data_IF_129817321142
#
_entry.id   IF_129817321142
#
_cell.length_a   1.000
_cell.length_b   1.000
_cell.length_c   1.000
_cell.angle_alpha   90.00
_cell.angle_beta   90.00
_cell.angle_gamma   90.00
#
_symmetry.space_group_name_H-M   'P 1'
#
loop_
_entity.id
_entity.type
_entity.pdbx_description
1 polymer ?
2 polymer ?
3 polymer ?
4 non-polymer ?
5 non-polymer ?
6 water ?
#
# COMPACT_ATOMS: atom_id res chain seq x y z
N UNK A 2 5.98 2.82 19.21
CA UNK A 2 6.90 1.83 19.85
C UNK A 2 6.70 0.39 19.33
N UNK A 3 5.45 0.05 19.08
CA UNK A 3 4.98 -1.28 18.71
C UNK A 3 4.75 -1.44 17.18
N UNK A 4 5.17 -0.43 16.39
CA UNK A 4 4.83 -0.41 14.95
C UNK A 4 5.47 -1.63 14.33
N UNK A 5 4.77 -2.20 13.34
CA UNK A 5 5.29 -3.26 12.47
C UNK A 5 5.38 -4.65 13.11
N UNK A 6 4.81 -4.81 14.30
CA UNK A 6 4.78 -6.13 14.97
C UNK A 6 3.34 -6.55 15.00
N UNK A 7 3.05 -7.62 14.29
CA UNK A 7 1.63 -7.93 14.03
C UNK A 7 1.14 -8.74 15.23
N UNK A 8 -0.05 -8.40 15.73
CA UNK A 8 -0.66 -9.13 16.86
C UNK A 8 -0.76 -10.64 16.64
N UNK A 9 -1.09 -11.06 15.41
CA UNK A 9 -1.33 -12.49 15.18
C UNK A 9 -0.08 -13.24 14.67
N UNK A 10 1.03 -12.50 14.52
CA UNK A 10 2.26 -13.09 14.01
C UNK A 10 3.47 -12.79 14.91
N UNK A 11 4.21 -11.69 14.70
CA UNK A 11 5.37 -11.41 15.57
C UNK A 11 5.03 -11.46 17.06
N UNK A 12 3.87 -10.88 17.41
CA UNK A 12 3.53 -10.72 18.83
C UNK A 12 3.42 -12.04 19.56
N UNK A 13 3.04 -13.09 18.81
CA UNK A 13 2.89 -14.47 19.29
C UNK A 13 3.97 -15.42 18.82
N UNK A 14 4.99 -14.88 18.17
CA UNK A 14 6.06 -15.65 17.50
C UNK A 14 5.54 -16.72 16.52
N UNK A 15 4.55 -16.35 15.69
CA UNK A 15 4.13 -17.17 14.61
C UNK A 15 4.59 -16.49 13.32
N UNK A 16 4.97 -17.30 12.36
CA UNK A 16 5.36 -16.76 11.04
C UNK A 16 4.26 -16.99 10.03
N UNK A 17 4.11 -16.05 9.09
CA UNK A 17 3.13 -16.25 8.02
C UNK A 17 3.79 -17.15 6.93
N UNK A 18 2.98 -17.61 5.99
CA UNK A 18 3.39 -18.63 5.04
C UNK A 18 4.50 -18.21 4.05
N UNK A 19 4.76 -16.91 3.85
CA UNK A 19 5.70 -16.50 2.81
C UNK A 19 6.76 -15.51 3.30
N UNK A 20 6.70 -15.13 4.57
CA UNK A 20 7.71 -14.20 5.06
C UNK A 20 9.16 -14.73 4.92
N UNK A 21 9.33 -16.04 5.00
CA UNK A 21 10.66 -16.64 4.85
C UNK A 21 11.20 -16.38 3.43
N UNK A 22 10.33 -16.36 2.41
CA UNK A 22 10.76 -15.90 1.05
C UNK A 22 11.44 -14.50 1.06
N UNK A 23 10.92 -13.57 1.85
CA UNK A 23 11.51 -12.24 1.89
C UNK A 23 12.88 -12.34 2.60
N UNK A 24 12.88 -13.02 3.74
CA UNK A 24 14.12 -13.19 4.52
C UNK A 24 15.21 -13.78 3.63
N UNK A 25 14.86 -14.84 2.87
CA UNK A 25 15.87 -15.50 2.01
C UNK A 25 16.42 -14.53 0.93
N UNK A 26 15.65 -13.52 0.56
CA UNK A 26 16.12 -12.55 -0.45
C UNK A 26 17.08 -11.52 0.18
N UNK A 27 17.10 -11.42 1.52
CA UNK A 27 17.89 -10.38 2.21
C UNK A 27 19.28 -10.86 2.50
N UNK A 28 20.17 -10.67 1.55
CA UNK A 28 21.45 -11.39 1.63
C UNK A 28 22.50 -10.69 2.52
N UNK B 1 -4.44 -7.12 -7.27
CA UNK B 1 -3.18 -7.90 -7.31
C UNK B 1 -3.30 -9.05 -8.31
N UNK B 2 -2.34 -9.10 -9.22
CA UNK B 2 -2.30 -10.18 -10.25
C UNK B 2 -1.33 -11.25 -9.82
N UNK B 3 -1.75 -12.51 -9.92
CA UNK B 3 -0.88 -13.66 -9.61
C UNK B 3 -0.37 -13.68 -8.15
N UNK B 4 -1.19 -13.15 -7.24
CA UNK B 4 -0.88 -13.27 -5.85
C UNK B 4 -1.63 -14.42 -5.23
N UNK B 5 -1.83 -14.35 -3.94
CA UNK B 5 -2.59 -15.35 -3.19
C UNK B 5 -3.42 -14.65 -2.13
N UNK B 6 -4.42 -15.36 -1.56
CA UNK B 6 -5.24 -14.81 -0.45
C UNK B 6 -4.35 -14.55 0.75
N UNK B 7 -4.45 -13.36 1.35
CA UNK B 7 -3.86 -13.02 2.64
C UNK B 7 -4.31 -13.97 3.73
N UNK B 8 -3.45 -14.22 4.69
CA UNK B 8 -3.87 -14.87 5.94
C UNK B 8 -4.58 -13.85 6.83
N UNK B 9 -5.35 -14.33 7.80
CA UNK B 9 -6.06 -13.41 8.73
C UNK B 9 -5.00 -12.64 9.56
N UNK B 10 -5.11 -11.31 9.63
CA UNK B 10 -4.18 -10.52 10.42
C UNK B 10 -2.80 -10.40 9.77
N UNK B 11 -2.65 -10.82 8.51
CA UNK B 11 -1.34 -10.81 7.87
C UNK B 11 -0.82 -9.37 7.58
N UNK B 12 -1.77 -8.47 7.34
CA UNK B 12 -1.44 -7.06 6.93
C UNK B 12 -2.34 -6.12 7.72
N UNK B 13 -2.10 -5.97 9.04
CA UNK B 13 -3.09 -5.30 9.91
C UNK B 13 -3.06 -3.79 9.77
N UNK B 14 -2.08 -3.27 9.02
CA UNK B 14 -2.00 -1.87 8.61
C UNK B 14 -2.71 -1.61 7.27
N UNK B 15 -3.30 -2.65 6.65
CA UNK B 15 -3.96 -2.45 5.36
C UNK B 15 -5.21 -1.60 5.54
N UNK B 16 -5.39 -0.62 4.66
CA UNK B 16 -6.55 0.25 4.74
C UNK B 16 -7.20 0.22 3.36
N UNK B 17 -8.54 0.10 3.36
CA UNK B 17 -9.36 0.31 2.18
C UNK B 17 -9.92 1.71 2.16
N UNK B 18 -9.67 2.41 1.06
CA UNK B 18 -10.32 3.72 0.80
C UNK B 18 -11.59 3.36 0.06
N UNK B 19 -12.69 3.79 0.63
CA UNK B 19 -14.02 3.35 0.14
C UNK B 19 -14.82 4.58 -0.27
N UNK B 20 -15.23 4.61 -1.53
CA UNK B 20 -15.98 5.78 -2.04
C UNK B 20 -17.45 5.66 -1.64
N UNK B 21 -18.07 6.81 -1.43
CA UNK B 21 -19.50 6.85 -1.12
C UNK B 21 -20.64 6.61 -2.15
N UNK B 22 -20.73 7.22 -3.40
CA UNK B 22 -22.13 7.44 -3.82
C UNK B 22 -20.83 7.63 -4.67
N UNK B 23 -20.69 6.58 -5.56
CA UNK B 23 -21.26 5.20 -5.63
C UNK B 23 -20.36 4.36 -4.76
N UNK B 24 -20.94 3.38 -4.07
CA UNK B 24 -20.14 2.54 -3.15
C UNK B 24 -19.18 1.64 -3.95
N UNK B 25 -17.87 1.95 -3.87
CA UNK B 25 -16.89 1.22 -4.65
C UNK B 25 -15.47 1.31 -4.01
N UNK B 26 -14.56 0.46 -4.45
CA UNK B 26 -13.18 0.55 -3.98
C UNK B 26 -12.54 1.77 -4.64
N UNK B 27 -12.01 2.68 -3.82
CA UNK B 27 -11.24 3.82 -4.35
C UNK B 27 -9.76 3.57 -4.54
N UNK B 28 -9.13 2.82 -3.63
CA UNK B 28 -7.68 2.71 -3.57
C UNK B 28 -7.32 1.95 -2.31
N UNK B 29 -6.05 1.56 -2.21
CA UNK B 29 -5.53 1.08 -0.95
C UNK B 29 -4.87 2.26 -0.23
N UNK B 30 -4.41 1.96 0.98
CA UNK B 30 -3.79 2.88 1.90
C UNK B 30 -3.22 2.04 3.06
N UNK B 31 -2.56 2.72 3.99
CA UNK B 31 -1.95 2.06 5.12
C UNK B 31 -2.06 2.87 6.41
N UNK B 32 -2.10 2.16 7.53
CA UNK B 32 -2.25 2.78 8.82
C UNK B 32 -0.86 3.03 9.42
N UNK B 33 -0.52 4.27 9.74
CA UNK B 33 0.84 4.55 10.24
C UNK B 33 0.90 5.05 11.69
N UNK B 34 -0.28 5.30 12.26
CA UNK B 34 -0.48 5.65 13.67
C UNK B 34 -1.96 5.50 13.96
N UNK B 35 -2.42 5.87 15.17
CA UNK B 35 -3.84 5.75 15.39
C UNK B 35 -4.67 6.81 14.71
N UNK B 36 -4.01 7.80 14.12
CA UNK B 36 -4.73 8.93 13.57
C UNK B 36 -4.35 9.24 12.13
N UNK B 37 -3.34 8.57 11.57
CA UNK B 37 -2.85 8.98 10.24
C UNK B 37 -2.82 7.78 9.31
N UNK B 38 -3.24 8.01 8.09
CA UNK B 38 -3.25 7.00 7.04
C UNK B 38 -2.46 7.54 5.85
N UNK B 39 -1.67 6.67 5.24
CA UNK B 39 -0.85 7.01 4.08
C UNK B 39 -1.40 6.43 2.81
N UNK B 40 -1.33 7.18 1.69
CA UNK B 40 -1.84 6.65 0.43
C UNK B 40 -1.05 7.33 -0.72
N UNK B 41 -1.45 7.03 -1.95
CA UNK B 41 -0.89 7.63 -3.14
C UNK B 41 -1.73 8.90 -3.45
N UNK B 42 -1.06 10.03 -3.79
CA UNK B 42 -1.80 11.25 -4.17
C UNK B 42 -2.80 11.01 -5.32
N UNK B 43 -2.43 10.19 -6.32
CA UNK B 43 -3.31 10.05 -7.48
C UNK B 43 -4.61 9.33 -7.18
N UNK B 44 -4.66 8.65 -6.02
CA UNK B 44 -5.89 8.12 -5.47
C UNK B 44 -6.95 9.20 -5.19
N UNK B 45 -6.49 10.38 -4.83
CA UNK B 45 -7.33 11.50 -4.42
C UNK B 45 -7.38 12.60 -5.43
N UNK B 46 -6.25 12.85 -6.13
CA UNK B 46 -6.22 13.95 -7.08
C UNK B 46 -5.50 13.52 -8.33
N UNK B 47 -6.22 13.50 -9.45
CA UNK B 47 -5.64 13.13 -10.73
C UNK B 47 -6.50 13.74 -11.85
N UNK B 48 -6.23 15.00 -12.18
CA UNK B 48 -7.01 15.69 -13.24
C UNK B 48 -7.21 15.00 -14.62
N UNK B 49 -6.23 14.24 -15.15
CA UNK B 49 -6.49 13.58 -16.42
C UNK B 49 -7.64 12.58 -16.40
N UNK B 50 -7.96 12.03 -15.22
CA UNK B 50 -9.07 11.13 -15.09
C UNK B 50 -10.24 11.78 -14.34
N UNK B 51 -10.24 13.11 -14.19
CA UNK B 51 -11.25 13.86 -13.40
C UNK B 51 -11.43 13.27 -12.00
N UNK B 52 -10.32 12.97 -11.34
CA UNK B 52 -10.41 12.49 -9.95
C UNK B 52 -10.04 13.66 -9.09
N UNK B 53 -10.90 13.96 -8.12
CA UNK B 53 -10.65 15.04 -7.16
C UNK B 53 -11.54 14.88 -5.94
N UNK B 54 -11.17 13.93 -5.08
CA UNK B 54 -11.96 13.60 -3.93
C UNK B 54 -11.62 14.54 -2.79
N UNK B 55 -12.68 14.93 -2.08
CA UNK B 55 -12.60 15.76 -0.92
C UNK B 55 -12.76 14.84 0.32
N UNK B 56 -12.52 15.36 1.52
CA UNK B 56 -12.71 14.61 2.78
C UNK B 56 -14.02 13.86 2.89
N UNK B 57 -15.15 14.50 2.53
CA UNK B 57 -16.46 13.88 2.77
C UNK B 57 -16.89 12.88 1.72
N UNK B 58 -16.11 12.73 0.65
CA UNK B 58 -16.41 11.79 -0.44
C UNK B 58 -16.06 10.34 -0.12
N UNK B 59 -15.21 10.12 0.89
CA UNK B 59 -14.76 8.78 1.18
C UNK B 59 -14.64 8.43 2.65
N UNK B 60 -14.50 7.14 2.90
CA UNK B 60 -14.37 6.56 4.24
C UNK B 60 -13.12 5.72 4.25
N UNK B 61 -12.49 5.60 5.43
CA UNK B 61 -11.42 4.62 5.57
C UNK B 61 -11.91 3.39 6.35
N UNK B 62 -11.61 2.20 5.79
CA UNK B 62 -12.06 0.92 6.38
C UNK B 62 -10.79 0.15 6.70
N UNK B 63 -10.61 -0.09 7.99
CA UNK B 63 -9.37 -0.64 8.57
C UNK B 63 -9.73 -1.99 9.22
N UNK B 64 -8.80 -2.95 9.14
CA UNK B 64 -8.99 -4.28 9.72
C UNK B 64 -9.74 -5.26 8.84
N UNK B 65 -9.80 -4.99 7.52
CA UNK B 65 -10.64 -5.76 6.63
C UNK B 65 -9.88 -6.94 6.09
N UNK B 66 -10.65 -7.93 5.62
CA UNK B 66 -10.15 -9.08 4.89
C UNK B 66 -10.98 -9.33 3.64
N UNK B 67 -12.25 -9.61 3.82
CA UNK B 67 -13.16 -9.69 2.70
C UNK B 67 -13.22 -8.32 2.00
N UNK B 68 -13.23 -8.35 0.68
CA UNK B 68 -13.38 -7.12 -0.14
C UNK B 68 -14.76 -6.46 0.07
N UNK B 69 -15.84 -7.21 -0.13
CA UNK B 69 -17.19 -6.61 -0.26
C UNK B 69 -18.04 -6.61 1.00
N UNK B 70 -17.77 -7.58 1.92
CA UNK B 70 -18.51 -7.73 3.18
C UNK B 70 -18.36 -6.51 4.09
N UNK B 71 -19.37 -6.30 4.92
CA UNK B 71 -19.21 -5.44 6.10
C UNK B 71 -18.83 -6.37 7.25
N UNK B 72 -17.57 -6.24 7.68
CA UNK B 72 -16.97 -7.21 8.61
C UNK B 72 -17.20 -6.80 10.06
N UNK B 73 -18.45 -7.00 10.44
CA UNK B 73 -19.00 -6.62 11.72
C UNK B 73 -18.10 -7.15 12.84
N UNK B 74 -17.74 -6.27 13.79
CA UNK B 74 -16.97 -6.62 15.01
C UNK B 74 -15.48 -6.80 14.68
N UNK B 75 -15.06 -6.52 13.44
CA UNK B 75 -13.68 -6.77 13.02
C UNK B 75 -13.20 -5.50 12.38
N UNK B 76 -13.81 -5.10 11.25
CA UNK B 76 -13.41 -3.82 10.68
C UNK B 76 -13.86 -2.60 11.48
N UNK B 77 -13.11 -1.50 11.31
CA UNK B 77 -13.46 -0.19 11.83
C UNK B 77 -13.49 0.79 10.68
N UNK B 78 -14.55 1.59 10.67
CA UNK B 78 -14.79 2.57 9.60
C UNK B 78 -14.56 3.94 10.20
N UNK B 79 -13.71 4.74 9.54
CA UNK B 79 -13.35 6.07 10.03
C UNK B 79 -13.66 7.13 8.99
N UNK B 80 -14.03 8.31 9.47
CA UNK B 80 -14.25 9.45 8.60
C UNK B 80 -12.95 10.26 8.57
N UNK B 81 -12.72 10.96 7.45
CA UNK B 81 -11.56 11.83 7.31
C UNK B 81 -11.77 13.23 7.84
N UNK B 82 -10.77 13.72 8.58
CA UNK B 82 -10.71 15.09 9.05
C UNK B 82 -10.08 15.98 7.96
N UNK B 83 -8.94 15.55 7.40
CA UNK B 83 -8.24 16.36 6.40
C UNK B 83 -7.34 15.50 5.53
N UNK B 84 -7.28 15.85 4.26
CA UNK B 84 -6.35 15.27 3.29
C UNK B 84 -5.21 16.23 3.09
N UNK B 85 -3.98 15.71 3.05
CA UNK B 85 -2.78 16.48 2.70
C UNK B 85 -2.07 15.84 1.55
N UNK B 86 -2.07 16.51 0.40
CA UNK B 86 -1.32 16.02 -0.78
C UNK B 86 0.08 16.67 -0.87
N UNK B 87 1.11 15.90 -1.24
CA UNK B 87 2.46 16.51 -1.37
C UNK B 87 2.35 17.73 -2.31
N UNK B 88 2.92 18.91 -1.91
CA UNK B 88 2.76 20.07 -2.77
C UNK B 88 3.54 19.95 -4.07
N UNK B 89 4.50 19.04 -4.12
CA UNK B 89 5.24 18.85 -5.36
C UNK B 89 4.92 17.53 -6.06
N UNK B 90 3.77 16.93 -5.70
CA UNK B 90 3.19 15.84 -6.50
C UNK B 90 3.05 16.20 -7.98
N UNK B 91 3.70 15.40 -8.81
CA UNK B 91 3.71 15.67 -10.28
C UNK B 91 2.72 14.77 -11.03
N UNK B 92 1.46 15.19 -11.07
CA UNK B 92 0.41 14.46 -11.82
C UNK B 92 0.50 14.75 -13.32
N UNK B 93 1.20 15.81 -13.71
CA UNK B 93 1.25 16.19 -15.15
C UNK B 93 2.08 15.22 -15.94
N UNK B 94 3.14 14.68 -15.35
CA UNK B 94 4.15 13.97 -16.13
C UNK B 94 4.35 12.52 -15.73
N UNK B 95 4.74 12.28 -14.48
CA UNK B 95 5.26 10.94 -14.17
C UNK B 95 4.82 10.40 -12.80
N UNK B 96 3.88 11.07 -12.12
CA UNK B 96 3.50 10.75 -10.73
C UNK B 96 4.70 10.77 -9.77
N UNK B 97 5.66 11.65 -10.01
CA UNK B 97 6.71 11.94 -9.00
C UNK B 97 6.08 12.40 -7.67
N UNK B 98 6.59 11.89 -6.54
CA UNK B 98 6.04 12.25 -5.18
C UNK B 98 4.56 11.92 -5.07
N UNK B 99 4.21 10.72 -5.57
CA UNK B 99 2.82 10.22 -5.52
C UNK B 99 2.49 9.79 -4.06
N UNK B 100 2.09 10.75 -3.21
CA UNK B 100 1.97 10.44 -1.77
C UNK B 100 1.01 11.46 -1.19
N UNK B 101 0.16 11.01 -0.29
CA UNK B 101 -0.75 11.88 0.44
C UNK B 101 -0.94 11.27 1.82
N UNK B 102 -1.22 12.13 2.81
CA UNK B 102 -1.63 11.69 4.14
C UNK B 102 -3.12 12.06 4.37
N UNK B 103 -3.79 11.27 5.21
CA UNK B 103 -5.16 11.55 5.64
C UNK B 103 -5.20 11.45 7.16
N UNK B 104 -5.70 12.51 7.82
CA UNK B 104 -5.88 12.49 9.26
C UNK B 104 -7.32 12.12 9.55
N UNK B 105 -7.50 11.15 10.47
CA UNK B 105 -8.83 10.63 10.79
C UNK B 105 -9.48 11.53 11.82
N UNK B 106 -10.80 11.65 11.76
CA UNK B 106 -11.52 12.45 12.75
C UNK B 106 -11.29 12.01 14.20
N UNK B 107 -11.04 10.71 14.40
CA UNK B 107 -10.96 10.10 15.75
C UNK B 107 -9.94 8.99 15.72
N UNK B 108 -9.18 8.82 16.80
CA UNK B 108 -8.17 7.74 16.75
C UNK B 108 -8.84 6.37 16.65
N UNK B 109 -8.21 5.45 15.92
CA UNK B 109 -8.76 4.13 15.75
C UNK B 109 -8.20 3.25 16.86
N UNK B 110 -9.03 2.36 17.41
CA UNK B 110 -8.51 1.40 18.39
C UNK B 110 -7.73 0.28 17.72
N UNK B 111 -6.53 -0.04 18.23
CA UNK B 111 -5.77 -1.18 17.66
C UNK B 111 -6.42 -2.48 18.13
N UNK B 112 -6.27 -3.53 17.34
CA UNK B 112 -6.78 -4.86 17.71
C UNK B 112 -5.92 -5.91 17.07
N UNK B 113 -6.37 -7.18 17.12
CA UNK B 113 -5.66 -8.24 16.37
C UNK B 113 -5.56 -7.94 14.88
N UNK B 114 -6.52 -7.17 14.35
CA UNK B 114 -6.66 -6.98 12.90
C UNK B 114 -6.25 -5.58 12.45
N UNK B 115 -5.94 -4.72 13.43
CA UNK B 115 -5.69 -3.30 13.18
C UNK B 115 -4.42 -2.91 13.93
N UNK B 116 -3.40 -2.52 13.19
CA UNK B 116 -2.10 -2.25 13.83
C UNK B 116 -1.18 -1.48 12.85
N UNK B 117 -0.43 -0.47 13.34
CA UNK B 117 0.33 0.35 12.39
C UNK B 117 1.61 -0.32 11.90
N UNK B 118 2.02 0.06 10.70
CA UNK B 118 3.28 -0.35 10.10
C UNK B 118 4.34 0.70 10.45
N UNK B 119 5.62 0.32 10.47
CA UNK B 119 6.68 1.31 10.70
C UNK B 119 7.05 2.02 9.39
N UNK B 120 7.56 3.25 9.55
CA UNK B 120 8.20 3.97 8.43
C UNK B 120 9.70 3.91 8.54
N UNK B 121 10.40 3.74 7.41
CA UNK B 121 11.85 3.53 7.42
C UNK B 121 12.58 4.81 7.78
N UNK B 122 13.72 4.64 8.40
CA UNK B 122 14.65 5.74 8.54
C UNK B 122 15.75 5.54 7.49
N UNK B 123 16.76 6.44 7.47
CA UNK B 123 17.75 6.42 6.37
C UNK B 123 18.51 5.07 6.30
N UNK B 124 18.84 4.53 7.49
CA UNK B 124 19.57 3.25 7.65
C UNK B 124 18.72 2.06 7.14
N UNK B 125 17.44 2.05 7.51
CA UNK B 125 16.45 1.05 6.98
C UNK B 125 16.47 1.02 5.45
N UNK B 126 16.29 2.19 4.82
CA UNK B 126 16.35 2.27 3.37
C UNK B 126 17.66 1.78 2.80
N UNK B 127 18.78 2.19 3.39
CA UNK B 127 20.08 1.85 2.82
C UNK B 127 20.27 0.35 2.88
N UNK B 128 19.82 -0.28 3.97
CA UNK B 128 20.03 -1.74 4.08
C UNK B 128 19.04 -2.61 3.32
N UNK B 129 17.78 -2.16 3.19
CA UNK B 129 16.72 -3.02 2.58
C UNK B 129 16.37 -2.70 1.14
N UNK B 130 16.56 -1.44 0.71
CA UNK B 130 16.11 -1.03 -0.62
C UNK B 130 17.16 -1.33 -1.66
N UNK B 131 17.31 -2.62 -1.91
CA UNK B 131 18.40 -3.09 -2.79
C UNK B 131 17.85 -4.03 -3.83
N UNK B 132 18.39 -3.97 -5.05
CA UNK B 132 17.97 -4.88 -6.13
C UNK B 132 18.02 -6.33 -5.66
N UNK B 133 16.96 -7.09 -5.94
CA UNK B 133 16.93 -8.50 -5.58
C UNK B 133 16.23 -8.75 -4.25
N UNK B 134 16.28 -7.77 -3.34
CA UNK B 134 15.59 -7.89 -2.04
C UNK B 134 14.09 -7.81 -2.35
N UNK B 135 13.28 -8.66 -1.70
CA UNK B 135 11.83 -8.70 -2.01
C UNK B 135 11.01 -7.95 -0.95
N UNK B 136 9.95 -7.26 -1.40
CA UNK B 136 8.94 -6.78 -0.45
C UNK B 136 7.57 -7.36 -0.79
N UNK B 137 6.57 -6.91 -0.08
CA UNK B 137 5.26 -7.50 -0.22
C UNK B 137 4.27 -6.40 -0.53
N UNK B 138 3.38 -6.70 -1.47
CA UNK B 138 2.37 -5.73 -1.90
C UNK B 138 1.00 -6.39 -1.62
N UNK B 139 0.04 -5.63 -1.08
CA UNK B 139 -1.25 -6.19 -0.76
C UNK B 139 -2.37 -5.25 -1.26
N UNK B 140 -3.54 -5.80 -1.56
CA UNK B 140 -4.66 -4.95 -1.94
C UNK B 140 -5.83 -5.73 -2.49
N UNK B 141 -6.92 -5.02 -2.71
CA UNK B 141 -8.20 -5.60 -3.19
C UNK B 141 -8.45 -5.26 -4.64
N UNK B 142 -7.41 -4.80 -5.34
CA UNK B 142 -7.52 -4.42 -6.75
C UNK B 142 -7.75 -5.63 -7.66
N UNK B 143 -7.90 -5.33 -8.94
CA UNK B 143 -8.23 -6.33 -9.95
C UNK B 143 -7.21 -7.47 -10.00
N UNK B 144 -7.73 -8.69 -10.26
CA UNK B 144 -6.89 -9.90 -10.42
C UNK B 144 -6.20 -9.98 -11.81
N UNK B 145 -6.69 -9.20 -12.76
CA UNK B 145 -6.21 -9.29 -14.14
C UNK B 145 -6.32 -7.90 -14.73
N UNK B 146 -5.47 -7.59 -15.68
CA UNK B 146 -5.45 -6.30 -16.32
C UNK B 146 -6.77 -6.08 -17.09
N UNK B 147 -7.28 -7.15 -17.69
CA UNK B 147 -8.51 -7.09 -18.50
C UNK B 147 -9.58 -8.03 -17.92
N UNK B 155 -11.89 -11.84 -11.99
CA UNK B 155 -11.94 -10.37 -12.08
C UNK B 155 -11.54 -9.60 -10.81
N UNK B 156 -12.44 -9.64 -9.81
CA UNK B 156 -12.18 -9.01 -8.50
C UNK B 156 -12.09 -10.05 -7.40
N UNK B 157 -11.18 -9.86 -6.41
CA UNK B 157 -10.99 -10.92 -5.42
C UNK B 157 -12.06 -10.93 -4.36
N UNK B 158 -12.28 -12.09 -3.76
CA UNK B 158 -13.14 -12.17 -2.57
C UNK B 158 -12.48 -11.59 -1.33
N UNK B 159 -11.18 -11.88 -1.15
CA UNK B 159 -10.42 -11.41 0.03
C UNK B 159 -9.11 -10.70 -0.34
N UNK B 160 -8.55 -9.99 0.63
CA UNK B 160 -7.26 -9.28 0.46
C UNK B 160 -6.23 -10.20 -0.20
N UNK B 161 -5.55 -9.69 -1.21
CA UNK B 161 -4.51 -10.46 -1.97
C UNK B 161 -3.10 -10.00 -1.61
N UNK B 162 -2.16 -10.90 -1.71
CA UNK B 162 -0.76 -10.62 -1.29
C UNK B 162 0.15 -11.16 -2.41
N UNK B 163 1.20 -10.43 -2.73
CA UNK B 163 2.27 -10.92 -3.65
C UNK B 163 3.61 -10.41 -3.15
N UNK B 164 4.65 -11.26 -3.21
CA UNK B 164 6.01 -10.82 -2.86
C UNK B 164 6.74 -10.59 -4.14
N UNK B 165 7.48 -9.49 -4.23
CA UNK B 165 8.13 -9.06 -5.50
C UNK B 165 9.51 -8.50 -5.25
N UNK B 166 10.48 -8.84 -6.11
CA UNK B 166 11.85 -8.31 -5.90
C UNK B 166 11.99 -6.87 -6.42
N UNK B 167 12.77 -6.05 -5.71
CA UNK B 167 13.17 -4.71 -6.13
C UNK B 167 14.07 -4.90 -7.36
N UNK B 168 13.92 -4.00 -8.32
CA UNK B 168 14.66 -4.11 -9.59
C UNK B 168 15.74 -3.00 -9.66
N UNK B 169 16.88 -3.32 -10.32
CA UNK B 169 17.95 -2.35 -10.55
C UNK B 169 17.43 -1.11 -11.29
N UNK B 170 17.92 0.08 -10.91
CA UNK B 170 17.35 1.33 -11.45
C UNK B 170 17.49 1.44 -13.00
N UNK B 171 18.64 1.01 -13.56
CA UNK B 171 18.72 1.06 -15.04
C UNK B 171 17.67 0.18 -15.77
N UNK B 172 17.37 -1.01 -15.20
CA UNK B 172 16.38 -1.92 -15.77
C UNK B 172 14.97 -1.29 -15.67
N UNK B 173 14.64 -0.74 -14.47
CA UNK B 173 13.45 0.08 -14.31
C UNK B 173 13.32 1.14 -15.43
N UNK B 174 14.36 1.94 -15.57
CA UNK B 174 14.38 3.06 -16.53
C UNK B 174 14.21 2.60 -17.98
N UNK B 175 14.89 1.51 -18.32
CA UNK B 175 14.86 0.91 -19.66
C UNK B 175 13.56 0.17 -19.98
N UNK B 176 12.67 0.02 -18.98
CA UNK B 176 11.39 -0.67 -19.22
C UNK B 176 10.23 0.26 -19.65
N UNK B 177 10.48 1.56 -19.68
CA UNK B 177 9.38 2.57 -19.82
C UNK B 177 9.91 3.79 -20.57
N UNK B 178 9.01 4.56 -21.19
CA UNK B 178 9.36 5.83 -21.76
C UNK B 178 9.12 6.94 -20.75
N UNK B 179 8.49 6.63 -19.61
CA UNK B 179 8.26 7.65 -18.56
C UNK B 179 9.62 8.01 -17.86
N UNK B 180 9.83 9.29 -17.50
CA UNK B 180 10.98 9.70 -16.67
C UNK B 180 10.83 9.20 -15.21
N UNK B 181 11.74 8.36 -14.77
CA UNK B 181 11.67 7.77 -13.42
C UNK B 181 12.57 8.60 -12.51
N UNK B 182 12.08 9.04 -11.35
CA UNK B 182 12.90 9.91 -10.51
C UNK B 182 13.52 9.14 -9.33
N UNK B 183 14.36 9.83 -8.52
CA UNK B 183 14.94 9.20 -7.33
C UNK B 183 13.88 8.97 -6.25
N UNK B 184 12.67 9.52 -6.44
CA UNK B 184 11.57 9.35 -5.47
C UNK B 184 10.74 8.13 -5.77
N UNK B 185 11.18 7.35 -6.76
CA UNK B 185 10.49 6.11 -7.21
C UNK B 185 11.47 4.95 -7.25
N UNK B 186 10.94 3.74 -7.00
CA UNK B 186 11.68 2.53 -7.27
C UNK B 186 10.73 1.57 -7.99
N UNK B 187 11.28 0.55 -8.65
CA UNK B 187 10.37 -0.41 -9.31
C UNK B 187 10.61 -1.80 -8.78
N UNK B 188 9.63 -2.69 -8.96
CA UNK B 188 9.73 -4.04 -8.47
C UNK B 188 8.91 -4.93 -9.37
N UNK B 189 9.31 -6.19 -9.38
CA UNK B 189 8.63 -7.25 -10.14
C UNK B 189 9.66 -8.19 -10.75
N UNK B 190 9.18 -9.36 -11.18
CA UNK B 190 10.05 -10.36 -11.82
C UNK B 190 10.33 -10.00 -13.30
N UNK B 191 11.55 -10.32 -13.72
CA UNK B 191 11.96 -10.23 -15.14
C UNK B 191 11.37 -11.41 -15.91
N UNK B 192 11.13 -11.25 -17.23
CA UNK B 192 10.63 -12.36 -18.07
C UNK B 192 11.36 -13.69 -17.82
N UNK B 193 12.67 -13.68 -17.68
CA UNK B 193 13.30 -15.01 -17.59
C UNK B 193 13.43 -15.55 -16.17
N UNK B 194 12.94 -14.79 -15.18
CA UNK B 194 12.85 -15.27 -13.82
C UNK B 194 11.67 -16.26 -13.63
N UNK B 195 10.76 -16.32 -14.60
CA UNK B 195 9.66 -17.27 -14.55
C UNK B 195 8.44 -16.89 -13.73
N UNK B 196 8.68 -16.35 -12.53
CA UNK B 196 7.63 -16.03 -11.56
C UNK B 196 6.94 -14.74 -11.98
N UNK B 197 5.72 -14.52 -11.49
CA UNK B 197 4.90 -13.42 -12.01
C UNK B 197 4.35 -12.67 -10.79
N UNK B 198 3.57 -11.63 -11.05
CA UNK B 198 2.89 -10.90 -9.97
C UNK B 198 3.07 -9.41 -10.10
N UNK B 199 1.99 -8.70 -9.77
CA UNK B 199 2.01 -7.25 -9.89
C UNK B 199 0.83 -6.74 -9.10
N UNK B 200 0.87 -5.45 -8.83
CA UNK B 200 -0.36 -4.73 -8.47
C UNK B 200 -1.21 -4.54 -9.73
N UNK B 201 -2.44 -4.13 -9.51
CA UNK B 201 -3.34 -3.77 -10.64
C UNK B 201 -4.33 -2.69 -10.19
N UNK B 202 -5.27 -2.31 -11.08
CA UNK B 202 -6.25 -1.26 -10.79
C UNK B 202 -6.92 -1.47 -9.43
N UNK B 203 -6.94 -0.44 -8.58
CA UNK B 203 -7.51 -0.59 -7.23
C UNK B 203 -6.49 -0.82 -6.11
N UNK B 204 -5.25 -1.15 -6.46
CA UNK B 204 -4.18 -1.42 -5.48
C UNK B 204 -3.37 -0.20 -5.19
N UNK B 205 -3.42 0.82 -6.06
CA UNK B 205 -2.59 2.05 -5.87
C UNK B 205 -2.87 2.60 -4.50
N UNK B 206 -1.82 3.18 -3.86
CA UNK B 206 -1.99 3.74 -2.53
C UNK B 206 -1.69 2.76 -1.42
N UNK B 207 -1.75 1.46 -1.74
CA UNK B 207 -1.45 0.41 -0.76
C UNK B 207 0.05 0.35 -0.49
N UNK B 208 0.42 -0.49 0.46
CA UNK B 208 1.80 -0.52 0.93
C UNK B 208 2.64 -1.58 0.23
N UNK B 209 3.93 -1.24 -0.01
CA UNK B 209 5.01 -2.20 -0.34
C UNK B 209 5.82 -2.33 0.95
N UNK B 210 5.78 -3.51 1.60
CA UNK B 210 6.42 -3.67 2.94
C UNK B 210 7.57 -4.63 2.90
N UNK B 211 8.55 -4.42 3.80
CA UNK B 211 9.64 -5.39 3.96
C UNK B 211 9.81 -5.68 5.46
N UNK B 212 10.25 -6.89 5.79
CA UNK B 212 10.46 -7.25 7.23
C UNK B 212 11.95 -7.18 7.52
N UNK B 213 12.35 -6.22 8.35
CA UNK B 213 13.77 -6.04 8.58
C UNK B 213 14.29 -7.33 9.31
N UNK B 214 15.39 -7.90 8.80
CA UNK B 214 15.97 -9.06 9.46
C UNK B 214 16.82 -8.66 10.69
N UNK B 215 17.01 -7.36 10.91
CA UNK B 215 17.75 -6.82 12.06
C UNK B 215 16.87 -6.72 13.28
N UNK B 216 15.66 -6.17 13.09
CA UNK B 216 14.81 -5.97 14.28
C UNK B 216 13.42 -6.67 14.19
N UNK B 217 13.23 -7.39 13.09
CA UNK B 217 12.08 -8.26 12.88
C UNK B 217 10.76 -7.50 12.85
N UNK B 218 10.84 -6.22 12.42
CA UNK B 218 9.68 -5.39 12.25
C UNK B 218 9.35 -5.13 10.80
N UNK B 219 8.07 -4.93 10.49
CA UNK B 219 7.68 -4.55 9.15
C UNK B 219 7.73 -3.04 8.90
N UNK B 220 8.31 -2.70 7.77
CA UNK B 220 8.46 -1.29 7.36
C UNK B 220 7.84 -1.08 6.01
N UNK B 221 7.10 0.02 5.89
CA UNK B 221 6.57 0.40 4.59
C UNK B 221 7.62 1.19 3.77
N UNK B 222 8.20 0.50 2.80
CA UNK B 222 9.27 1.07 1.98
C UNK B 222 8.68 1.81 0.78
N UNK B 223 7.51 1.36 0.29
CA UNK B 223 6.95 1.95 -0.93
C UNK B 223 5.45 2.12 -0.85
N UNK B 224 4.96 2.96 -1.71
CA UNK B 224 3.49 3.04 -1.94
C UNK B 224 3.21 2.62 -3.37
N UNK B 225 2.23 1.73 -3.54
CA UNK B 225 1.84 1.30 -4.87
C UNK B 225 1.45 2.54 -5.71
N UNK B 226 2.20 2.80 -6.78
CA UNK B 226 1.92 3.98 -7.61
C UNK B 226 1.34 3.62 -8.97
N UNK B 227 2.18 3.19 -9.93
CA UNK B 227 1.65 2.93 -11.28
C UNK B 227 2.45 1.88 -12.03
N UNK B 228 1.79 1.30 -13.03
CA UNK B 228 2.41 0.33 -13.96
C UNK B 228 1.83 0.47 -15.34
N UNK B 229 2.59 0.06 -16.35
CA UNK B 229 2.08 0.08 -17.72
C UNK B 229 1.28 -1.22 -17.91
N UNK B 230 -0.02 -1.11 -17.68
CA UNK B 230 -0.91 -2.28 -17.57
C UNK B 230 -0.65 -2.95 -16.23
N UNK B 231 -0.85 -4.27 -16.19
CA UNK B 231 -0.57 -5.07 -14.98
C UNK B 231 0.05 -6.39 -15.32
N UNK B 232 1.16 -6.72 -14.65
CA UNK B 232 1.83 -8.02 -14.80
C UNK B 232 2.23 -8.32 -16.25
N UNK B 233 2.61 -7.26 -16.97
CA UNK B 233 3.06 -7.49 -18.36
C UNK B 233 4.51 -7.86 -18.34
N UNK B 234 4.89 -8.82 -19.20
CA UNK B 234 6.32 -9.16 -19.40
C UNK B 234 7.15 -7.93 -19.80
N UNK B 235 8.26 -7.75 -19.10
CA UNK B 235 9.21 -6.66 -19.34
C UNK B 235 8.78 -5.31 -18.77
N UNK B 236 7.63 -5.27 -18.08
CA UNK B 236 7.19 -4.06 -17.37
C UNK B 236 7.33 -4.34 -15.86
N UNK B 237 7.34 -3.27 -15.07
CA UNK B 237 7.49 -3.38 -13.62
C UNK B 237 6.52 -2.42 -12.98
N UNK B 238 6.22 -2.62 -11.70
CA UNK B 238 5.43 -1.62 -10.99
C UNK B 238 6.36 -0.57 -10.41
N UNK B 239 5.85 0.66 -10.32
CA UNK B 239 6.60 1.76 -9.75
C UNK B 239 5.99 2.18 -8.45
N UNK B 240 6.86 2.46 -7.47
CA UNK B 240 6.46 2.63 -6.12
C UNK B 240 7.02 3.93 -5.64
N UNK B 241 6.22 4.69 -4.91
CA UNK B 241 6.77 5.83 -4.20
C UNK B 241 7.80 5.41 -3.13
N UNK B 242 8.97 6.05 -3.12
CA UNK B 242 10.06 5.72 -2.17
C UNK B 242 9.76 6.45 -0.87
N UNK B 243 9.22 5.73 0.12
CA UNK B 243 8.69 6.37 1.32
C UNK B 243 9.80 7.12 2.07
N UNK B 244 10.98 6.50 2.20
CA UNK B 244 12.04 7.15 2.96
C UNK B 244 12.42 8.53 2.37
N UNK B 245 12.53 8.61 1.05
CA UNK B 245 12.85 9.88 0.39
C UNK B 245 11.78 10.94 0.68
N UNK B 246 10.54 10.54 0.99
CA UNK B 246 9.46 11.49 1.29
C UNK B 246 9.19 11.67 2.80
N UNK B 247 10.02 11.05 3.64
CA UNK B 247 9.79 11.08 5.06
C UNK B 247 9.93 12.46 5.72
N UNK B 248 10.88 13.29 5.28
CA UNK B 248 10.91 14.68 5.77
C UNK B 248 9.55 15.37 5.61
N UNK B 249 8.90 15.19 4.45
CA UNK B 249 7.54 15.74 4.22
C UNK B 249 6.48 15.13 5.17
N UNK B 250 6.52 13.80 5.31
CA UNK B 250 5.60 13.08 6.24
C UNK B 250 5.68 13.62 7.68
N UNK B 251 6.89 13.63 8.23
CA UNK B 251 7.15 14.17 9.56
C UNK B 251 6.69 15.63 9.69
N UNK B 252 7.04 16.45 8.71
CA UNK B 252 6.66 17.86 8.69
C UNK B 252 5.14 18.02 8.82
N UNK B 253 4.42 17.24 8.01
CA UNK B 253 2.93 17.27 8.05
C UNK B 253 2.35 16.81 9.41
N UNK B 254 2.82 15.66 9.90
CA UNK B 254 2.32 15.16 11.17
C UNK B 254 2.71 16.09 12.33
N UNK B 255 3.92 16.64 12.28
CA UNK B 255 4.37 17.54 13.35
C UNK B 255 3.56 18.85 13.40
N UNK B 256 3.16 19.36 12.23
CA UNK B 256 2.43 20.61 12.10
C UNK B 256 0.96 20.45 12.44
N UNK B 257 0.38 19.33 12.02
CA UNK B 257 -1.08 19.20 12.09
C UNK B 257 -1.59 18.19 13.12
N UNK C 1 -23.75 -1.91 -6.34
CA UNK C 1 -22.60 -2.81 -6.68
C UNK C 1 -22.43 -3.98 -5.72
N UNK C 2 -21.22 -4.55 -5.75
CA UNK C 2 -20.92 -5.78 -5.03
C UNK C 2 -20.79 -5.55 -3.52
N UNK C 3 -20.79 -4.29 -3.09
CA UNK C 3 -20.54 -4.02 -1.67
C UNK C 3 -21.74 -4.10 -0.73
N UNK C 4 -21.54 -4.87 0.33
CA UNK C 4 -22.50 -4.95 1.39
C UNK C 4 -22.60 -3.60 2.04
N UNK C 5 -23.86 -3.19 2.23
CA UNK C 5 -24.18 -1.95 2.92
C UNK C 5 -23.39 -1.92 4.24
N UNK C 6 -22.90 -0.72 4.53
CA UNK C 6 -22.35 -0.43 5.83
C UNK C 6 -23.38 0.28 6.72
N UNK C 7 -23.25 0.13 8.06
CA UNK C 7 -24.19 0.80 8.97
C UNK C 7 -24.10 2.29 8.65
N UNK C 8 -25.25 2.95 8.52
CA UNK C 8 -25.27 4.27 7.94
C UNK C 8 -24.94 5.32 9.04
N UNK C 9 -24.62 4.89 10.27
CA UNK C 9 -23.69 5.79 11.21
C UNK C 9 -22.35 6.28 10.71
N UNK C 11 -22.17 6.93 7.39
CA UNK C 11 -22.54 7.67 6.18
C UNK C 11 -23.17 9.04 6.44
#
# INVERSE_FOLDING_TARGET
EADCGLRPLFEKKSLEDKTERELLESYID
IVEGSDAEIGMSPWQVMLFRKSPQELLCGASLISDRWVLTAAHCLLYPPWDKNFTENDLLVRIGKHSRTRYERNIEKISMLEKIYIHPRYNWRENLDRDIALMKLKKPVAFSDYIHPVCLPDRETAASLLQAGYKGRVTGWGNLKETWTANVGKGQPSVLQVVNLPIVERPVCKDSTRIRITDNMFCAGYKPDEGKRGDACEGDSGGPFVMKSPFNNRWYQMGIVSWGEGCDRDGKYGFYTHVFRLKKWIQKVIDQFG
GDFEEIPEEXL
#
